data_IF_948631474528
#
_entry.id   IF_948631474528
#
_cell.length_a   1.000
_cell.length_b   1.000
_cell.length_c   1.000
_cell.angle_alpha   90.00
_cell.angle_beta   90.00
_cell.angle_gamma   90.00
#
_symmetry.space_group_name_H-M   'P 1'
#
loop_
_entity.id
_entity.type
_entity.pdbx_description
1 polymer ?
#
# COMPACT_ATOMS: atom_id res chain seq x y z
N UNK A 1 52.74 -53.58 -12.30
CA UNK A 1 51.51 -53.05 -11.53
C UNK A 1 51.94 -51.92 -10.64
N UNK A 2 51.87 -50.57 -11.11
CA UNK A 2 52.21 -49.24 -10.43
C UNK A 2 50.58 -48.64 -10.39
N UNK A 3 49.57 -49.21 -9.37
CA UNK A 3 48.77 -48.26 -9.54
C UNK A 3 48.28 -47.66 -8.13
N UNK A 4 49.47 -47.25 -7.74
CA UNK A 4 49.19 -46.05 -6.68
C UNK A 4 49.93 -45.00 -6.40
N UNK A 5 50.14 -44.65 -7.83
CA UNK A 5 50.96 -43.42 -8.17
C UNK A 5 50.07 -42.62 -9.23
N UNK A 6 49.35 -43.17 -9.96
CA UNK A 6 48.12 -42.30 -10.63
C UNK A 6 47.36 -41.93 -9.27
N UNK A 7 46.80 -42.62 -8.78
CA UNK A 7 45.62 -42.68 -7.32
C UNK A 7 46.04 -41.02 -6.84
N UNK A 8 47.26 -41.22 -6.21
CA UNK A 8 47.58 -39.55 -5.51
C UNK A 8 47.85 -38.36 -6.58
N UNK A 9 48.00 -38.71 -7.80
CA UNK A 9 47.82 -37.13 -8.54
C UNK A 9 46.44 -37.14 -8.91
N UNK A 10 45.88 -37.68 -9.04
CA UNK A 10 44.15 -37.63 -9.56
C UNK A 10 43.75 -36.77 -7.70
N UNK A 11 43.77 -37.32 -6.78
CA UNK A 11 43.57 -36.82 -5.34
C UNK A 11 43.78 -35.59 -5.00
N UNK A 12 45.36 -35.37 -5.40
CA UNK A 12 46.16 -33.96 -5.34
C UNK A 12 45.56 -32.74 -6.71
N UNK A 13 44.70 -33.15 -7.56
CA UNK A 13 44.37 -32.61 -8.97
C UNK A 13 42.71 -32.07 -8.56
N UNK A 14 42.35 -32.94 -7.29
CA UNK A 14 40.61 -32.59 -7.09
C UNK A 14 40.54 -31.67 -6.01
N UNK A 15 41.46 -32.06 -4.84
CA UNK A 15 41.90 -30.69 -3.92
C UNK A 15 42.45 -29.82 -4.07
N UNK A 16 42.81 -29.05 -5.21
CA UNK A 16 43.39 -27.90 -5.93
C UNK A 16 41.75 -27.30 -6.40
N UNK A 17 41.02 -28.05 -7.36
CA UNK A 17 39.91 -27.47 -7.78
C UNK A 17 38.83 -27.14 -6.79
N UNK A 18 38.88 -28.14 -5.80
CA UNK A 18 37.87 -27.61 -4.48
C UNK A 18 38.22 -26.55 -3.86
N UNK A 19 39.10 -26.20 -3.35
CA UNK A 19 40.22 -25.15 -2.64
C UNK A 19 40.20 -23.72 -3.22
N UNK A 20 40.36 -24.11 -5.18
CA UNK A 20 39.60 -22.65 -5.68
C UNK A 20 38.05 -22.45 -5.50
N UNK A 21 37.38 -23.59 -6.17
CA UNK A 21 35.87 -23.19 -5.34
C UNK A 21 35.36 -22.32 -4.39
N UNK A 22 36.17 -23.49 -3.11
CA UNK A 22 35.77 -22.36 -2.03
C UNK A 22 36.54 -21.19 -1.64
N UNK A 23 37.50 -20.87 -2.25
CA UNK A 23 38.00 -19.43 -2.61
C UNK A 23 37.14 -18.28 -3.20
N UNK A 24 36.45 -18.84 -4.19
CA UNK A 24 35.58 -18.03 -4.99
C UNK A 24 33.90 -18.27 -4.44
N UNK A 25 33.24 -19.31 -3.75
CA UNK A 25 32.16 -18.82 -2.95
C UNK A 25 31.95 -18.61 -1.53
N UNK A 26 33.19 -18.67 -1.03
CA UNK A 26 33.20 -17.71 0.40
C UNK A 26 32.36 -15.96 -0.04
N UNK A 27 33.61 -15.65 -0.79
CA UNK A 27 33.36 -14.36 -0.95
C UNK A 27 31.95 -13.63 -1.69
N UNK A 28 31.99 -14.70 -2.62
CA UNK A 28 30.49 -14.66 -3.29
C UNK A 28 29.20 -15.32 -2.51
N UNK A 29 28.97 -15.80 -1.00
CA UNK A 29 28.30 -15.99 0.04
C UNK A 29 28.35 -14.58 0.83
N UNK A 30 29.58 -14.18 0.81
CA UNK A 30 29.23 -12.84 1.76
C UNK A 30 29.16 -11.94 1.63
N UNK A 31 28.77 -11.41 -0.44
CA UNK A 31 28.39 -10.88 -1.07
C UNK A 31 26.87 -10.87 -1.54
N UNK A 32 26.02 -12.33 -1.79
CA UNK A 32 25.05 -12.34 -1.16
C UNK A 32 24.02 -12.12 0.15
N UNK A 33 25.45 -12.17 0.96
CA UNK A 33 24.29 -11.98 2.29
C UNK A 33 24.63 -10.43 2.43
N UNK A 34 25.11 -9.81 2.21
CA UNK A 34 25.90 -8.20 2.01
C UNK A 34 24.31 -8.23 1.54
N UNK A 35 24.27 -8.06 -0.09
CA UNK A 35 23.05 -7.45 -0.32
C UNK A 35 21.55 -8.14 -0.04
N UNK A 36 21.56 -9.35 0.56
CA UNK A 36 20.45 -9.31 1.03
C UNK A 36 20.07 -9.06 2.49
N UNK A 37 20.69 -8.59 3.35
CA UNK A 37 20.71 -7.43 4.30
C UNK A 37 20.34 -6.21 3.77
N UNK A 38 21.15 -5.70 2.81
CA UNK A 38 20.64 -4.31 2.26
C UNK A 38 19.67 -4.51 1.17
N UNK A 39 19.38 -4.99 1.08
CA UNK A 39 17.71 -5.40 0.42
C UNK A 39 16.80 -5.64 1.24
N UNK A 40 17.09 -6.13 2.78
CA UNK A 40 16.22 -6.51 3.82
C UNK A 40 15.61 -5.09 4.34
N UNK A 41 17.16 -4.77 4.79
CA UNK A 41 16.93 -3.32 5.04
C UNK A 41 16.49 -2.13 4.51
N UNK A 42 16.63 -2.01 3.42
CA UNK A 42 15.58 -0.98 2.71
C UNK A 42 14.46 -0.73 2.84
N UNK A 43 13.74 -1.96 2.23
CA UNK A 43 12.37 -2.39 1.83
C UNK A 43 12.12 -2.78 3.13
N UNK A 44 12.17 -3.40 3.96
CA UNK A 44 11.18 -3.37 5.74
C UNK A 44 11.51 -2.52 6.11
N UNK A 45 12.55 -2.10 6.64
CA UNK A 45 12.57 -0.84 7.88
C UNK A 45 12.16 0.55 7.79
N UNK A 46 12.10 0.65 5.89
CA UNK A 46 11.62 2.28 5.68
C UNK A 46 9.83 1.95 5.63
N UNK A 47 9.13 3.47 6.10
CA UNK A 47 8.00 3.16 5.64
C UNK A 47 7.92 4.00 4.55
N UNK A 48 6.78 3.50 3.51
CA UNK A 48 6.40 4.04 1.90
C UNK A 48 4.91 4.22 2.01
N UNK A 49 4.38 5.23 1.11
CA UNK A 49 3.02 5.81 1.13
C UNK A 49 1.88 4.55 0.43
N UNK A 50 2.30 3.40 -0.23
CA UNK A 50 1.68 1.96 0.04
C UNK A 50 1.06 1.61 1.52
N UNK A 51 2.29 1.72 2.46
CA UNK A 51 2.38 1.09 3.60
C UNK A 51 1.20 1.92 4.26
N UNK A 52 0.90 3.11 4.07
CA UNK A 52 -0.07 4.01 4.60
C UNK A 52 -1.71 3.75 4.21
N UNK A 53 -1.76 3.81 2.40
CA UNK A 53 -2.83 3.19 1.94
C UNK A 53 -3.76 2.26 2.11
N UNK A 54 -2.26 0.77 2.68
CA UNK A 54 -2.83 -0.58 2.87
C UNK A 54 -3.55 -0.74 4.40
N UNK A 55 -2.56 0.27 5.19
CA UNK A 55 -2.89 -0.12 6.64
C UNK A 55 -4.73 0.83 6.96
N UNK A 56 -4.60 2.16 6.56
CA UNK A 56 -5.90 3.18 6.70
C UNK A 56 -6.83 2.40 5.63
N UNK A 57 -6.81 1.07 5.12
CA UNK A 57 -7.54 0.98 3.44
C UNK A 57 -8.68 2.19 2.90
N UNK A 58 -7.33 3.05 2.21
CA UNK A 58 -7.42 3.77 0.96
C UNK A 58 -6.51 3.47 -0.38
N UNK A 59 -7.06 4.15 -1.22
CA UNK A 59 -6.90 4.10 -2.54
C UNK A 59 -6.19 5.09 -2.70
N UNK A 60 -5.08 5.10 -4.09
CA UNK A 60 -4.47 6.15 -4.46
C UNK A 60 -5.03 7.42 -4.90
N UNK A 61 -5.28 8.17 -4.93
CA UNK A 61 -5.91 9.20 -5.79
C UNK A 61 -5.72 9.32 -7.27
N UNK A 62 -4.73 8.83 -7.48
CA UNK A 62 -3.97 8.89 -8.40
C UNK A 62 -4.48 8.25 -9.80
N UNK A 63 -5.20 6.56 -9.25
CA UNK A 63 -6.28 5.99 -9.61
C UNK A 63 -7.32 6.60 -10.19
N UNK A 64 -7.96 7.17 -9.72
CA UNK A 64 -9.29 8.02 -10.29
C UNK A 64 -8.93 9.14 -11.18
N UNK A 65 -9.61 9.92 -11.88
CA UNK A 65 -9.88 11.34 -12.49
C UNK A 65 -11.04 11.86 -11.19
N UNK A 66 -10.01 12.87 -10.84
CA UNK A 66 -10.50 14.00 -10.06
C UNK A 66 -11.63 13.38 -9.07
N UNK A 67 -11.27 12.84 -7.92
CA UNK A 67 -12.05 12.14 -6.43
C UNK A 67 -12.09 12.93 -5.77
N UNK A 68 -13.67 13.08 -5.73
CA UNK A 68 -14.09 14.52 -4.55
C UNK A 68 -15.13 13.79 -3.91
N UNK A 69 -15.71 14.27 -2.89
CA UNK A 69 -16.60 13.35 -1.74
C UNK A 69 -17.83 13.32 -2.74
N UNK A 70 -18.77 12.22 -2.15
CA UNK A 70 -20.07 12.42 -3.33
C UNK A 70 -20.39 11.81 -4.60
N UNK A 71 -18.52 11.33 -5.08
CA UNK A 71 -18.97 11.23 -6.86
C UNK A 71 -18.79 9.42 -6.62
N UNK A 72 -19.45 9.09 -7.58
CA UNK A 72 -19.14 7.34 -7.74
C UNK A 72 -18.70 6.98 -8.40
N UNK A 73 -18.11 5.94 -8.32
CA UNK A 73 -16.85 4.97 -9.16
C UNK A 73 -17.33 3.51 -8.98
N UNK A 74 -17.01 2.86 -10.17
CA UNK A 74 -17.29 1.75 -10.66
C UNK A 74 -15.46 0.97 -10.19
N UNK A 75 -16.24 -0.03 -9.12
CA UNK A 75 -14.90 -1.40 -9.18
C UNK A 75 -15.22 -2.36 -10.20
N UNK A 76 -14.06 -2.90 -11.00
CA UNK A 76 -14.40 -4.10 -11.68
C UNK A 76 -13.37 -5.22 -11.31
N UNK A 77 -14.59 -6.32 -10.64
CA UNK A 77 -13.82 -7.58 -9.77
C UNK A 77 -12.74 -8.39 -10.24
N UNK A 78 -13.01 -8.80 -11.30
CA UNK A 78 -12.30 -8.99 -11.82
C UNK A 78 -10.75 -9.13 -12.36
N UNK A 79 -10.58 -8.07 -12.70
CA UNK A 79 -9.24 -7.04 -13.41
C UNK A 79 -8.83 -6.33 -11.83
N UNK A 80 -9.50 -6.16 -10.60
CA UNK A 80 -9.40 -5.08 -9.18
C UNK A 80 -8.82 -4.22 -9.90
N UNK A 81 -10.00 -3.13 -10.52
CA UNK A 81 -8.88 -1.70 -10.96
C UNK A 81 -10.62 -1.18 -11.26
N UNK A 82 -10.54 0.11 -10.62
CA UNK A 82 -11.24 1.54 -10.82
C UNK A 82 -11.44 1.41 -12.32
N UNK A 83 -12.84 2.03 -12.45
CA UNK A 83 -12.69 3.17 -13.64
C UNK A 83 -12.26 4.09 -13.46
N UNK A 84 -11.31 4.75 -13.89
CA UNK A 84 -10.59 6.43 -13.41
C UNK A 84 -11.64 7.28 -14.16
N UNK A 85 -12.93 7.14 -14.23
CA UNK A 85 -14.12 7.91 -14.36
C UNK A 85 -14.90 7.88 -13.82
N UNK A 86 -15.63 8.77 -12.67
CA UNK A 86 -16.62 8.94 -11.85
C UNK A 86 -17.93 8.71 -12.96
N UNK A 87 -19.10 7.74 -12.52
CA UNK A 87 -20.35 7.59 -13.12
C UNK A 87 -21.56 8.76 -13.01
N UNK A 88 -21.37 8.96 -11.39
CA UNK A 88 -22.15 10.00 -11.32
C UNK A 88 -21.81 11.32 -10.22
N UNK A 89 -22.19 12.16 -10.38
CA UNK A 89 -22.17 12.93 -8.62
C UNK A 89 -23.20 13.15 -8.47
N UNK A 90 -23.17 13.84 -6.99
CA UNK A 90 -24.55 13.93 -5.94
C UNK A 90 -24.74 15.87 -6.36
N UNK A 91 -25.95 15.76 -6.22
CA UNK A 91 -26.22 17.26 -6.66
C UNK A 91 -25.43 18.48 -5.89
N UNK A 92 -24.80 19.16 -6.62
CA UNK A 92 -24.03 20.23 -6.15
C UNK A 92 -24.22 21.31 -5.03
N UNK A 93 -26.04 21.33 -4.85
CA UNK A 93 -26.94 22.11 -4.08
C UNK A 93 -26.71 21.76 -2.00
N UNK A 94 -26.01 20.39 -2.59
CA UNK A 94 -26.44 19.45 -1.01
C UNK A 94 -25.19 19.20 -0.39
N UNK A 95 -24.36 18.71 -1.59
CA UNK A 95 -23.04 18.14 -0.94
C UNK A 95 -22.20 19.69 -0.60
N UNK A 96 -22.64 20.18 0.58
CA UNK A 96 -21.24 21.06 1.61
C UNK A 96 -19.70 20.46 2.15
N UNK A 97 -19.11 20.29 1.22
CA UNK A 97 -17.64 19.68 1.24
C UNK A 97 -16.96 20.48 3.06
N UNK A 98 -16.55 19.82 3.86
CA UNK A 98 -16.19 20.28 4.84
C UNK A 98 -14.56 20.24 4.91
N UNK A 99 -13.93 21.00 4.74
CA UNK A 99 -12.12 21.17 5.24
C UNK A 99 -11.91 20.75 6.14
N UNK A 100 -10.78 19.77 6.56
CA UNK A 100 -10.28 19.65 7.79
C UNK A 100 -8.92 19.04 7.82
N UNK A 101 -7.93 20.01 8.03
CA UNK A 101 -6.85 19.82 8.29
C UNK A 101 -6.13 18.66 9.28
N UNK A 102 -5.39 17.73 8.68
CA UNK A 102 -5.16 16.63 9.48
C UNK A 102 -3.40 16.08 8.74
N UNK A 103 -2.48 15.60 9.74
CA UNK A 103 -1.44 15.30 9.45
C UNK A 103 -1.52 13.61 10.04
N UNK A 104 -0.79 12.88 9.10
CA UNK A 104 -0.79 11.35 9.16
C UNK A 104 0.60 11.54 9.65
N UNK A 105 0.92 10.36 10.30
CA UNK A 105 2.51 9.86 10.58
C UNK A 105 2.41 9.01 11.19
N UNK A 106 3.46 7.66 10.17
CA UNK A 106 3.47 6.59 9.83
C UNK A 106 5.18 6.28 10.36
N UNK A 107 5.05 5.41 10.66
CA UNK A 107 6.07 4.67 11.17
C UNK A 107 6.68 3.21 11.07
N UNK A 108 7.60 3.12 10.99
CA UNK A 108 8.02 1.54 11.03
C UNK A 108 8.65 1.53 11.93
N UNK A 109 8.30 0.16 12.96
CA UNK A 109 8.32 -0.02 14.23
C UNK A 109 9.79 -0.33 14.56
N UNK A 110 10.15 -1.53 13.42
CA UNK A 110 11.55 -1.92 13.20
C UNK A 110 12.42 -1.54 12.76
N UNK A 111 11.79 -0.52 12.30
CA UNK A 111 13.33 0.28 11.75
C UNK A 111 13.48 1.68 12.23
N UNK A 112 12.91 1.74 13.53
CA UNK A 112 13.09 2.31 14.75
C UNK A 112 13.92 1.96 15.38
N UNK A 113 13.81 0.85 15.76
CA UNK A 113 14.24 0.33 17.05
C UNK A 113 16.00 -0.56 16.28
N UNK A 114 15.42 -0.80 15.00
CA UNK A 114 17.05 -0.87 14.50
C UNK A 114 17.82 0.51 14.33
N UNK A 115 17.46 1.69 14.37
CA UNK A 115 18.01 2.92 14.35
C UNK A 115 18.77 3.03 15.28
N UNK A 116 17.91 3.14 16.83
CA UNK A 116 18.37 3.46 18.13
C UNK A 116 18.98 2.25 18.19
N UNK A 117 19.18 1.02 17.92
CA UNK A 117 20.03 0.01 18.23
C UNK A 117 21.61 0.28 17.77
N UNK A 118 21.63 0.83 16.07
CA UNK A 118 22.50 1.17 15.71
C UNK A 118 23.46 2.55 16.03
N UNK A 119 22.61 3.50 16.72
CA UNK A 119 23.16 4.51 16.83
C UNK A 119 23.69 4.21 18.89
N UNK A 120 23.23 3.32 19.42
CA UNK A 120 23.80 2.86 20.06
C UNK A 120 25.26 2.34 20.41
N UNK A 121 25.05 1.42 19.64
CA UNK A 121 26.37 0.49 18.87
C UNK A 121 27.64 1.59 17.95
N UNK A 122 27.04 2.58 17.59
CA UNK A 122 27.98 3.46 16.68
C UNK A 122 28.39 4.64 17.99
N UNK A 123 27.69 4.95 19.33
CA UNK A 123 28.20 5.38 20.14
C UNK A 123 28.86 4.97 20.91
N UNK A 124 28.57 3.54 21.59
CA UNK A 124 29.22 3.49 21.74
C UNK A 124 31.41 2.79 21.38
N UNK A 125 31.28 2.56 20.19
CA UNK A 125 32.59 2.12 19.90
C UNK A 125 32.78 3.29 19.71
N UNK A 126 33.00 4.65 19.31
CA UNK A 126 33.11 5.89 19.24
C UNK A 126 33.33 6.35 18.21
N UNK A 127 32.60 5.63 16.95
CA UNK A 127 32.90 5.77 15.49
C UNK A 127 32.42 7.14 15.29
N UNK A 128 32.60 7.79 14.54
CA UNK A 128 31.81 9.20 14.15
C UNK A 128 31.64 9.25 12.67
N UNK A 129 30.07 8.52 13.27
CA UNK A 129 29.01 9.18 12.43
C UNK A 129 29.22 9.49 10.63
N UNK A 130 29.84 8.38 10.07
CA UNK A 130 29.90 8.39 8.56
C UNK A 130 29.85 6.87 7.86
N UNK A 131 29.55 5.67 9.21
CA UNK A 131 29.19 4.50 8.39
C UNK A 131 27.89 4.72 7.52
N UNK A 132 27.47 4.16 6.46
CA UNK A 132 26.55 4.46 5.72
C UNK A 132 25.40 2.99 5.89
N UNK A 133 25.21 3.04 6.88
CA UNK A 133 24.08 2.03 7.62
C UNK A 133 22.94 2.68 8.30
N UNK A 134 22.57 4.13 7.60
CA UNK A 134 21.49 4.94 8.12
C UNK A 134 19.94 3.86 7.61
N UNK A 135 19.45 3.82 8.33
CA UNK A 135 18.11 3.18 7.49
C UNK A 135 17.10 4.60 7.23
N UNK A 136 17.31 5.26 6.04
CA UNK A 136 16.18 6.10 5.55
C UNK A 136 14.84 6.12 5.66
N UNK A 137 14.02 6.83 5.94
CA UNK A 137 12.60 6.78 5.98
C UNK A 137 11.54 5.58 6.88
N UNK A 138 12.22 5.62 8.37
CA UNK A 138 11.68 4.91 9.25
C UNK A 138 10.31 5.63 9.46
N UNK A 139 10.13 6.76 9.29
CA UNK A 139 8.79 7.57 9.36
C UNK A 139 8.51 8.31 8.54
N UNK A 140 6.83 8.62 8.36
CA UNK A 140 6.50 9.58 6.84
C UNK A 140 5.57 10.28 7.78
N UNK A 141 5.65 11.76 7.46
CA UNK A 141 4.74 13.06 8.18
C UNK A 141 4.75 13.35 6.81
N UNK A 142 2.74 13.43 6.93
CA UNK A 142 2.01 14.04 5.90
C UNK A 142 0.61 14.57 6.20
N UNK A 143 1.00 16.58 5.82
CA UNK A 143 -0.15 17.34 6.17
C UNK A 143 -0.73 17.37 5.19
N UNK A 144 -2.26 16.80 5.21
CA UNK A 144 -2.97 16.78 4.22
C UNK A 144 -4.30 17.54 4.49
N UNK A 145 -5.48 18.13 3.65
CA UNK A 145 -6.57 18.70 3.85
C UNK A 145 -7.56 17.36 3.36
N UNK A 146 -7.99 17.02 4.13
CA UNK A 146 -9.51 16.19 4.42
C UNK A 146 -10.28 16.55 4.14
N UNK A 147 -11.30 16.28 3.21
CA UNK A 147 -12.14 16.90 2.41
C UNK A 147 -13.52 15.89 2.34
N UNK A 148 -14.34 16.22 2.90
CA UNK A 148 -16.01 15.63 2.83
C UNK A 148 -16.81 15.59 3.20
N UNK A 149 -18.27 15.26 3.32
CA UNK A 149 -19.70 15.53 2.62
C UNK A 149 -20.27 15.51 4.27
N UNK A 150 -20.77 17.18 4.52
CA UNK A 150 -21.72 16.60 6.21
C UNK A 150 -22.78 16.40 5.74
N UNK A 151 -23.50 15.99 4.48
CA UNK A 151 -25.05 16.23 4.13
C UNK A 151 -25.01 14.97 3.99
N UNK A 152 -26.41 13.90 4.88
CA UNK A 152 -27.09 13.01 5.00
C UNK A 152 -27.79 12.53 4.17
N UNK A 153 -28.63 13.33 3.36
CA UNK A 153 -29.75 13.09 2.44
C UNK A 153 -29.02 13.29 1.00
N UNK A 154 -29.05 13.07 -0.19
CA UNK A 154 -28.17 13.30 -1.18
C UNK A 154 -28.72 12.13 -2.27
N UNK A 155 -29.59 13.19 -3.60
CA UNK A 155 -29.55 11.94 -4.95
C UNK A 155 -28.73 12.60 -6.00
N UNK A 156 -28.36 11.16 -6.58
CA UNK A 156 -27.53 11.45 -7.38
C UNK A 156 -28.17 12.47 -8.46
N UNK A 157 -27.61 12.98 -9.16
CA UNK A 157 -28.16 13.80 -10.44
C UNK A 157 -28.76 13.02 -11.23
N UNK A 158 -29.93 13.21 -11.67
CA UNK A 158 -30.92 12.88 -12.67
C UNK A 158 -30.01 12.37 -14.01
N UNK A 159 -29.54 13.10 -14.58
CA UNK A 159 -29.13 12.98 -15.40
C UNK A 159 -27.83 11.52 -15.99
N UNK A 160 -27.51 11.07 -14.81
CA UNK A 160 -26.54 10.54 -15.00
C UNK A 160 -26.82 9.09 -14.03
N UNK A 161 -27.67 9.09 -12.78
CA UNK A 161 -28.33 7.98 -11.93
C UNK A 161 -28.06 6.57 -13.12
N UNK A 162 -28.74 6.64 -14.02
CA UNK A 162 -29.14 5.38 -14.41
C UNK A 162 -27.82 5.03 -14.91
N UNK A 163 -26.17 5.41 -15.63
CA UNK A 163 -24.87 4.63 -14.94
C UNK A 163 -24.96 3.83 -14.40
N UNK A 164 -25.40 4.93 -12.81
CA UNK A 164 -24.98 4.31 -11.56
C UNK A 164 -26.03 3.05 -11.27
N UNK A 165 -27.17 2.63 -11.59
CA UNK A 165 -27.82 1.98 -11.31
C UNK A 165 -27.67 0.53 -12.52
N UNK A 166 -27.29 0.51 -14.08
CA UNK A 166 -27.06 -0.06 -14.76
C UNK A 166 -25.78 -0.76 -14.15
N UNK A 167 -24.51 -0.23 -13.88
CA UNK A 167 -23.36 -0.91 -13.45
C UNK A 167 -23.43 -1.60 -11.87
N UNK A 168 -24.07 -0.82 -11.30
CA UNK A 168 -24.13 -2.04 -9.86
C UNK A 168 -25.39 -3.15 -10.13
N UNK A 169 -26.05 -3.18 -11.25
CA UNK A 169 -26.72 -4.39 -11.51
C UNK A 169 -25.68 -5.27 -11.95
N UNK A 170 -24.75 -4.81 -12.55
CA UNK A 170 -24.06 -5.80 -13.63
C UNK A 170 -23.12 -6.77 -12.32
N UNK A 171 -23.10 -7.96 -11.72
CA UNK A 171 -22.32 -8.91 -11.38
C UNK A 171 -21.09 -8.88 -11.42
N UNK A 172 -20.56 -8.24 -11.91
CA UNK A 172 -18.76 -8.16 -12.25
C UNK A 172 -18.58 -6.82 -11.54
N UNK A 173 -19.21 -5.77 -11.40
CA UNK A 173 -19.02 -4.25 -10.89
C UNK A 173 -19.44 -4.37 -9.21
N UNK A 174 -18.95 -3.13 -8.54
CA UNK A 174 -19.13 -2.88 -7.24
C UNK A 174 -19.42 -1.37 -7.36
N UNK A 175 -20.23 -0.76 -7.48
CA UNK A 175 -20.48 0.56 -7.30
C UNK A 175 -20.00 1.62 -6.40
N UNK A 176 -18.75 2.34 -5.91
CA UNK A 176 -18.80 2.56 -4.56
C UNK A 176 -18.59 4.12 -4.56
N UNK A 177 -19.14 4.64 -3.94
CA UNK A 177 -19.35 6.80 -3.44
C UNK A 177 -17.99 6.63 -2.37
N UNK A 178 -17.49 7.97 -2.97
CA UNK A 178 -16.12 8.55 -2.53
C UNK A 178 -16.68 9.35 -1.40
N UNK A 179 -16.40 8.73 0.04
CA UNK A 179 -16.38 9.23 1.48
C UNK A 179 -15.69 10.48 2.00
N UNK A 180 -14.49 10.54 1.49
CA UNK A 180 -13.35 11.20 1.93
C UNK A 180 -12.04 11.26 1.05
N UNK A 181 -11.78 12.67 0.26
CA UNK A 181 -10.93 12.49 -0.17
C UNK A 181 -9.61 13.44 0.19
N UNK A 182 -8.45 12.95 -0.09
CA UNK A 182 -7.46 13.84 1.16
C UNK A 182 -6.58 14.49 -0.38
N UNK A 183 -6.09 15.38 0.07
CA UNK A 183 -5.20 16.22 -0.15
C UNK A 183 -3.77 16.89 -0.17
N UNK A 184 -2.46 16.66 -0.53
CA UNK A 184 -1.47 17.22 -0.18
C UNK A 184 -1.33 18.50 -0.69
N UNK A 185 -0.23 19.71 -0.04
CA UNK A 185 -0.04 20.48 -0.55
C UNK A 185 0.99 20.74 -1.59
N UNK A 186 1.35 20.15 -2.70
CA UNK A 186 2.32 20.62 -3.51
C UNK A 186 3.59 21.34 -3.11
N UNK A 187 4.30 21.62 -2.66
CA UNK A 187 5.67 22.32 -2.15
C UNK A 187 6.09 23.06 -3.35
N UNK A 188 6.11 22.65 -4.58
CA UNK A 188 6.51 23.22 -6.03
C UNK A 188 5.66 24.18 -6.39
N UNK A 189 4.15 23.63 -6.95
CA UNK A 189 2.88 24.20 -7.16
C UNK A 189 2.09 25.19 -6.50
N UNK A 190 2.39 25.10 -5.50
CA UNK A 190 1.24 25.29 -4.22
C UNK A 190 0.00 24.52 -4.17
N UNK A 191 -0.05 24.23 -5.15
CA UNK A 191 -1.38 23.43 -5.68
C UNK A 191 -2.02 22.37 -4.64
N UNK A 192 -2.99 21.92 -4.37
CA UNK A 192 -3.50 21.24 -3.89
C UNK A 192 -3.88 19.27 -4.76
N UNK A 193 -3.02 18.36 -4.26
CA UNK A 193 -2.84 17.70 -5.23
C UNK A 193 -3.15 16.11 -4.47
N UNK A 194 -4.19 15.54 -5.02
CA UNK A 194 -5.00 14.38 -4.62
C UNK A 194 -4.39 13.74 -3.89
N UNK A 195 -3.91 12.93 -2.99
CA UNK A 195 -3.32 11.85 -2.52
C UNK A 195 -3.62 10.69 -2.05
N UNK A 196 -5.01 10.39 -1.25
CA UNK A 196 -5.80 9.31 -1.25
C UNK A 196 -7.12 9.28 -1.60
N UNK A 197 -7.97 8.71 -1.36
CA UNK A 197 -9.10 8.64 -1.06
C UNK A 197 -9.61 7.67 -0.34
N UNK A 198 -10.56 7.42 0.41
CA UNK A 198 -11.62 6.76 0.90
C UNK A 198 -13.58 6.41 0.35
N UNK A 199 -13.24 6.09 0.41
CA UNK A 199 -14.87 5.32 -0.07
C UNK A 199 -15.59 4.36 1.04
N UNK A 200 -17.14 4.60 0.96
CA UNK A 200 -18.14 4.30 1.77
C UNK A 200 -17.65 2.48 1.78
N UNK A 201 -17.73 1.80 2.86
CA UNK A 201 -17.56 0.98 2.93
C UNK A 201 -18.71 -0.49 2.11
N UNK A 202 -19.87 0.60 1.89
CA UNK A 202 -21.34 -0.01 1.82
C UNK A 202 -21.42 0.61 0.20
N UNK A 203 -21.12 -0.47 -0.69
CA UNK A 203 -21.37 -0.28 -2.09
C UNK A 203 -23.35 -0.07 -2.50
N UNK A 204 -23.48 0.95 -3.27
CA UNK A 204 -24.60 1.51 -3.97
C UNK A 204 -24.91 -0.17 -4.74
N UNK A 205 -25.96 -0.27 -4.14
CA UNK A 205 -26.69 -0.60 -4.80
C UNK A 205 -28.74 -0.88 -5.24
N UNK A 206 -29.24 -1.32 -5.86
CA UNK A 206 -30.80 -0.74 -6.46
C UNK A 206 -31.25 -1.81 -6.45
N UNK A 207 -31.10 -2.81 -5.41
CA UNK A 207 -32.51 -4.09 -5.19
C UNK A 207 -33.20 -3.09 -4.67
N UNK A 208 -34.29 -3.44 -5.69
CA UNK A 208 -35.68 -3.11 -5.31
C UNK A 208 -35.79 -4.99 -4.20
N UNK A 209 -35.82 -4.69 -3.07
CA UNK A 209 -35.99 -5.43 -2.40
C UNK A 209 -37.85 -6.21 -2.81
N UNK A 210 -37.52 -7.27 -3.86
CA UNK A 210 -39.23 -7.78 -3.86
C UNK A 210 -39.73 -8.06 -2.16
N UNK A 211 -40.92 -8.25 -1.99
CA UNK A 211 -41.27 -8.41 -1.08
C UNK A 211 -41.24 -10.22 -1.10
N UNK A 212 -41.63 -10.38 -2.04
CA UNK A 212 -41.94 -11.90 -1.95
C UNK A 212 -40.13 -12.61 -1.26
N UNK A 213 -39.02 -12.16 -1.86
CA UNK A 213 -38.34 -13.29 -1.24
C UNK A 213 -37.91 -12.26 -0.04
N UNK A 214 -37.58 -13.10 1.08
CA UNK A 214 -37.53 -13.13 2.74
C UNK A 214 -36.48 -12.26 2.69
N UNK A 215 -36.37 -10.70 3.31
CA UNK A 215 -35.78 -9.64 3.66
C UNK A 215 -34.49 -10.42 4.18
N UNK A 216 -34.12 -11.35 4.75
CA UNK A 216 -32.95 -11.76 5.82
C UNK A 216 -32.15 -12.32 4.42
N UNK A 217 -31.92 -12.28 3.24
CA UNK A 217 -30.91 -12.76 2.58
C UNK A 217 -30.15 -11.34 1.84
N UNK A 218 -30.85 -10.57 2.21
CA UNK A 218 -30.33 -8.81 2.17
C UNK A 218 -29.19 -8.77 2.94
N UNK A 219 -28.78 -9.74 3.21
CA UNK A 219 -27.22 -9.69 4.44
C UNK A 219 -25.83 -9.31 3.68
N UNK A 220 -25.56 -7.68 3.17
CA UNK A 220 -24.81 -7.09 2.81
C UNK A 220 -23.59 -7.38 3.42
N UNK A 221 -22.86 -8.79 2.59
CA UNK A 221 -21.84 -8.91 3.44
C UNK A 221 -20.83 -7.39 3.31
N UNK A 222 -20.29 -7.28 4.22
CA UNK A 222 -19.19 -6.21 4.42
C UNK A 222 -18.38 -6.32 4.03
N UNK A 223 -18.46 -6.56 2.06
CA UNK A 223 -17.55 -6.50 1.15
C UNK A 223 -16.49 -6.02 1.60
N UNK A 224 -15.80 -7.13 2.20
CA UNK A 224 -13.93 -6.46 2.64
C UNK A 224 -13.20 -6.92 1.16
N UNK A 225 -13.72 -6.48 0.17
CA UNK A 225 -13.04 -6.18 -1.16
C UNK A 225 -11.63 -5.83 -0.98
N UNK A 226 -10.69 -6.47 -1.22
CA UNK A 226 -9.17 -6.07 -1.09
C UNK A 226 -8.99 -5.30 -2.52
N UNK A 227 -9.48 -4.33 -2.49
CA UNK A 227 -8.99 -3.63 -3.62
C UNK A 227 -7.91 -2.82 -3.49
N UNK A 228 -7.38 -3.06 -2.58
CA UNK A 228 -5.82 -2.86 -1.79
C UNK A 228 -4.76 -3.79 -2.67
N UNK A 229 -4.39 -3.37 -3.68
CA UNK A 229 -3.49 -4.05 -4.68
C UNK A 229 -2.46 -3.48 -4.18
N UNK A 230 -2.08 -4.15 -2.80
CA UNK A 230 -0.20 -3.52 -2.25
C UNK A 230 0.48 -4.65 -3.08
N UNK A 231 2.06 -4.14 -2.42
CA UNK A 231 3.34 -4.68 -2.78
C UNK A 231 3.20 -6.06 -1.48
N UNK A 232 4.04 -6.91 -2.35
CA UNK A 232 4.52 -7.81 -1.35
C UNK A 232 4.75 -7.80 0.49
N UNK A 233 5.90 -7.40 -0.17
CA UNK A 233 6.71 -6.23 1.39
C UNK A 233 5.33 -5.71 2.05
N UNK A 234 4.73 -4.56 1.66
CA UNK A 234 3.46 -4.03 2.73
C UNK A 234 2.48 -5.24 3.36
N UNK A 235 1.71 -5.83 2.30
CA UNK A 235 1.81 -7.14 3.06
C UNK A 235 1.68 -7.74 4.12
N UNK A 236 3.35 -7.92 3.78
CA UNK A 236 4.17 -8.86 5.20
C UNK A 236 4.30 -7.67 6.19
N UNK A 237 4.24 -6.76 6.05
CA UNK A 237 4.58 -5.45 7.21
C UNK A 237 3.59 -5.83 7.85
N UNK A 238 2.51 -5.57 7.39
CA UNK A 238 0.77 -5.32 7.83
C UNK A 238 0.90 -6.42 9.05
N UNK A 239 0.99 -7.66 8.17
CA UNK A 239 0.72 -9.14 8.55
C UNK A 239 1.47 -9.35 10.04
N UNK A 240 2.64 -8.53 9.81
CA UNK A 240 3.73 -8.67 11.28
C UNK A 240 3.33 -7.11 11.84
N UNK A 241 2.16 -6.33 12.02
CA UNK A 241 2.29 -5.57 12.35
C UNK A 241 3.55 -4.02 12.34
N UNK A 242 4.43 -4.03 11.50
CA UNK A 242 5.19 -3.28 11.94
C UNK A 242 5.18 -1.92 11.53
N UNK A 243 3.89 -1.47 11.05
CA UNK A 243 3.55 -0.68 10.55
C UNK A 243 3.03 0.18 11.53
N UNK A 244 2.57 1.28 11.96
CA UNK A 244 2.05 1.90 13.20
C UNK A 244 1.60 3.89 12.34
N UNK A 245 0.52 4.17 12.40
CA UNK A 245 -0.25 5.58 11.99
C UNK A 245 -0.87 5.69 12.79
N UNK A 246 -0.55 7.14 13.28
CA UNK A 246 -1.25 7.99 14.29
C UNK A 246 -1.96 9.04 13.29
#
# INVERSE_FOLDING_TARGET
>A
MDTTTAVATYAARSKGVAMKLKLLLWPLGLFLTGVLVAFATTLFLTVTFEDVLYQKKRIHAGQLNQPWPGKAYAYYKPTRQFVPTPLCSKELTEVSVSKLSETLEAHNKLGLQFAEAMAFVMGSVGMKGDGGFEVKAVSLVMPLEKQFSTTSQTAYLEYCIQDVVDMAADPDFLVLMVENAYFAKNETTGQHEGKMVAFNPKPITFTFCDPATNAVECDFEELSVDYFDARWVTRVKYVLNLISIS
#
